data_IF_630509313415
#
_entry.id   IF_630509313415
#
_cell.length_a   1.000
_cell.length_b   1.000
_cell.length_c   1.000
_cell.angle_alpha   90.00
_cell.angle_beta   90.00
_cell.angle_gamma   90.00
#
_symmetry.space_group_name_H-M   'P 1'
#
loop_
_entity.id
_entity.type
_entity.pdbx_description
1 polymer ?
#
# COMPACT_ATOMS: atom_id res chain seq x y z
N UNK A 1 -43.88 -27.56 17.44
CA UNK A 1 -42.50 -27.75 18.15
C UNK A 1 -42.19 -29.11 17.34
N UNK A 2 -42.61 -30.21 16.60
CA UNK A 2 -41.83 -30.90 16.09
C UNK A 2 -41.00 -30.63 14.90
N UNK A 3 -41.88 -30.07 14.28
CA UNK A 3 -41.26 -29.55 12.69
C UNK A 3 -40.17 -28.56 12.79
N UNK A 4 -39.28 -28.18 13.62
CA UNK A 4 -38.16 -27.32 14.14
C UNK A 4 -37.32 -27.93 14.27
N UNK A 5 -37.49 -29.26 14.86
CA UNK A 5 -36.13 -30.41 15.54
C UNK A 5 -36.21 -31.04 13.95
N UNK A 6 -36.87 -31.43 13.15
CA UNK A 6 -36.67 -32.33 12.17
C UNK A 6 -36.10 -31.43 11.04
N UNK A 7 -36.22 -29.91 11.11
CA UNK A 7 -35.51 -28.97 9.91
C UNK A 7 -34.13 -29.11 10.38
N UNK A 8 -33.34 -29.44 11.86
CA UNK A 8 -31.59 -29.04 12.70
C UNK A 8 -31.57 -30.66 12.25
N UNK A 9 -32.18 -31.23 11.95
CA UNK A 9 -31.88 -33.10 11.61
C UNK A 9 -31.13 -33.30 10.22
N UNK A 10 -31.93 -32.41 9.11
CA UNK A 10 -31.39 -32.16 8.00
C UNK A 10 -30.83 -31.51 7.63
N UNK A 11 -29.55 -31.69 7.70
CA UNK A 11 -27.87 -31.05 7.46
C UNK A 11 -28.02 -30.18 6.83
N UNK A 12 -29.58 -29.26 6.38
CA UNK A 12 -29.71 -28.39 5.15
C UNK A 12 -30.64 -27.23 5.70
N UNK A 13 -30.16 -25.81 5.86
CA UNK A 13 -30.98 -24.66 5.92
C UNK A 13 -31.43 -24.01 4.99
N UNK A 14 -32.76 -23.61 4.50
CA UNK A 14 -33.14 -23.24 3.24
C UNK A 14 -32.25 -23.91 1.95
N UNK A 15 -31.98 -24.79 1.75
CA UNK A 15 -31.79 -25.46 0.97
C UNK A 15 -29.70 -25.68 0.73
N UNK A 16 -29.42 -24.97 2.32
CA UNK A 16 -27.98 -24.80 1.84
C UNK A 16 -27.74 -25.88 3.25
N UNK A 17 -26.66 -26.51 3.23
CA UNK A 17 -25.69 -27.51 3.67
C UNK A 17 -25.13 -26.79 4.78
N UNK A 18 -25.64 -26.64 6.31
CA UNK A 18 -25.25 -25.84 7.31
C UNK A 18 -23.99 -25.93 7.65
N UNK A 19 -22.84 -27.08 7.00
CA UNK A 19 -21.80 -27.67 7.53
C UNK A 19 -21.16 -28.49 6.42
N UNK A 20 -20.22 -28.47 5.73
CA UNK A 20 -19.55 -29.40 5.00
C UNK A 20 -18.10 -29.02 5.57
N UNK A 21 -17.53 -30.26 6.12
CA UNK A 21 -16.53 -30.30 7.01
C UNK A 21 -14.96 -30.18 5.83
N UNK A 22 -15.22 -30.43 4.75
CA UNK A 22 -14.43 -30.94 4.24
C UNK A 22 -13.92 -29.44 3.34
N UNK A 23 -14.89 -28.60 3.08
CA UNK A 23 -14.82 -27.44 2.46
C UNK A 23 -14.48 -26.46 3.61
N UNK A 24 -14.96 -26.22 4.88
CA UNK A 24 -15.20 -25.32 6.02
C UNK A 24 -13.36 -25.57 6.04
N UNK A 25 -12.69 -27.04 6.18
CA UNK A 25 -11.29 -27.28 6.62
C UNK A 25 -10.48 -25.97 5.22
N UNK A 26 -10.51 -26.40 4.42
CA UNK A 26 -10.06 -25.89 2.96
C UNK A 26 -10.15 -24.45 3.02
N UNK A 27 -11.21 -23.57 3.75
CA UNK A 27 -11.03 -22.46 3.75
C UNK A 27 -10.24 -21.59 5.34
N UNK A 28 -10.38 -22.81 5.98
CA UNK A 28 -9.19 -22.47 7.28
C UNK A 28 -8.29 -22.08 7.18
N UNK A 29 -7.68 -23.22 6.00
CA UNK A 29 -6.46 -24.01 5.85
C UNK A 29 -5.94 -22.57 4.63
N UNK A 30 -6.37 -22.43 3.85
CA UNK A 30 -6.14 -20.93 2.81
C UNK A 30 -6.39 -19.91 3.35
N UNK A 31 -7.07 -19.77 4.26
CA UNK A 31 -7.48 -18.38 4.73
C UNK A 31 -6.27 -18.23 6.00
N UNK A 32 -5.67 -19.09 6.52
CA UNK A 32 -4.38 -19.13 7.51
C UNK A 32 -3.36 -18.57 6.74
N UNK A 33 -3.48 -19.53 5.72
CA UNK A 33 -1.96 -19.34 4.54
C UNK A 33 -2.06 -17.85 4.21
N UNK A 34 -2.76 -17.42 3.42
CA UNK A 34 -3.03 -16.12 3.05
C UNK A 34 -2.89 -14.79 4.07
N UNK A 35 -3.69 -15.31 5.43
CA UNK A 35 -2.95 -14.69 6.40
C UNK A 35 -1.85 -14.46 6.86
N UNK A 36 -0.87 -15.25 7.02
CA UNK A 36 0.21 -15.44 7.42
C UNK A 36 1.09 -14.63 6.01
N UNK A 37 0.98 -15.04 4.40
CA UNK A 37 1.69 -14.05 3.67
C UNK A 37 1.57 -13.20 3.96
N UNK A 38 -0.11 -12.49 4.03
CA UNK A 38 -0.09 -10.86 3.96
C UNK A 38 0.29 -10.58 5.60
N UNK A 39 0.46 -11.32 6.52
CA UNK A 39 0.77 -10.73 7.77
C UNK A 39 2.52 -10.19 7.30
N UNK A 40 3.54 -11.25 6.47
CA UNK A 40 4.77 -11.27 6.33
C UNK A 40 5.12 -9.97 5.37
N UNK A 41 4.13 -9.67 4.54
CA UNK A 41 4.41 -8.67 3.45
C UNK A 41 3.76 -7.43 4.29
N UNK A 42 3.11 -7.29 4.56
CA UNK A 42 2.52 -6.23 5.97
C UNK A 42 3.12 -5.86 6.84
N UNK A 43 4.11 -6.69 7.61
CA UNK A 43 4.87 -6.26 9.04
C UNK A 43 5.70 -6.22 8.95
N UNK A 44 6.80 -7.01 7.82
CA UNK A 44 8.14 -7.17 7.90
C UNK A 44 8.36 -6.46 6.52
N UNK A 45 7.97 -6.54 5.35
CA UNK A 45 8.50 -5.75 4.24
C UNK A 45 7.91 -3.83 4.56
N UNK A 46 6.65 -4.01 4.24
CA UNK A 46 6.18 -2.89 4.30
C UNK A 46 5.92 -1.86 5.47
N UNK A 47 6.14 -2.25 6.84
CA UNK A 47 6.29 -1.88 7.98
C UNK A 47 7.69 -1.55 8.81
N UNK A 48 8.53 -2.30 7.90
CA UNK A 48 9.40 -1.96 8.27
C UNK A 48 10.48 -0.60 7.66
N UNK A 49 10.22 -0.22 6.17
CA UNK A 49 10.29 1.04 5.61
C UNK A 49 9.32 2.15 5.66
N UNK A 50 8.09 1.77 5.67
CA UNK A 50 7.05 3.01 5.77
C UNK A 50 6.42 3.35 7.14
N UNK A 51 6.83 2.95 7.93
CA UNK A 51 5.94 2.86 8.88
C UNK A 51 5.01 3.46 9.43
N UNK A 52 3.90 3.76 8.79
CA UNK A 52 2.79 3.70 8.34
C UNK A 52 1.76 3.11 8.93
N UNK A 53 1.37 3.31 10.17
CA UNK A 53 0.60 2.06 10.98
C UNK A 53 -0.97 1.88 10.56
N UNK A 54 -1.41 3.18 9.77
CA UNK A 54 -2.76 3.15 9.01
C UNK A 54 -2.97 2.18 7.68
N UNK A 55 -2.40 2.08 7.18
CA UNK A 55 -1.82 1.37 6.05
C UNK A 55 -1.94 -0.39 6.28
N UNK A 56 -0.77 -0.25 7.13
CA UNK A 56 -1.06 -1.87 8.05
C UNK A 56 -2.28 -2.49 8.30
N UNK A 57 -3.57 -1.46 8.89
CA UNK A 57 -4.83 -2.04 9.17
C UNK A 57 -5.53 -2.36 7.89
N UNK A 58 -5.20 -1.09 7.03
CA UNK A 58 -6.04 -1.01 5.59
C UNK A 58 -5.83 -1.98 4.74
N UNK A 59 -4.30 -3.07 4.77
CA UNK A 59 -4.30 -3.46 3.78
C UNK A 59 -4.22 -5.13 4.68
N UNK A 60 -4.33 -5.40 5.87
CA UNK A 60 -4.58 -6.89 6.19
C UNK A 60 -6.06 -7.01 5.99
N UNK A 61 -7.17 -6.37 6.51
CA UNK A 61 -8.45 -6.06 5.99
C UNK A 61 -8.80 -6.35 4.71
N UNK A 62 -7.99 -5.32 3.59
CA UNK A 62 -8.19 -5.19 2.38
C UNK A 62 -8.08 -6.83 2.10
N UNK A 63 -6.63 -7.58 2.26
CA UNK A 63 -6.58 -8.52 1.70
C UNK A 63 -7.35 -9.70 2.35
N UNK A 64 -7.68 -9.58 3.56
CA UNK A 64 -8.80 -10.76 4.38
C UNK A 64 -10.40 -10.85 3.46
N UNK A 65 -10.50 -9.06 3.16
CA UNK A 65 -12.27 -9.38 2.73
C UNK A 65 -12.11 -10.04 0.70
N UNK A 66 -10.88 -9.56 0.39
CA UNK A 66 -10.70 -10.02 -0.89
C UNK A 66 -10.63 -11.36 -1.12
N UNK A 67 -10.03 -11.84 -0.09
CA UNK A 67 -9.63 -13.58 -0.02
C UNK A 67 -10.99 -14.26 0.35
N UNK A 68 -11.55 -13.78 1.24
CA UNK A 68 -13.45 -14.47 1.71
C UNK A 68 -13.98 -14.42 0.52
N UNK A 69 -14.15 -12.85 0.07
CA UNK A 69 -14.83 -12.90 -1.11
C UNK A 69 -14.70 -13.89 -2.61
N UNK A 70 -13.26 -14.17 -2.67
CA UNK A 70 -12.68 -14.68 -4.19
C UNK A 70 -13.27 -15.91 -4.17
N UNK A 71 -13.17 -16.60 -2.16
CA UNK A 71 -13.24 -18.08 -2.58
C UNK A 71 -14.67 -18.27 -1.85
N UNK A 72 -15.81 -17.66 -1.64
CA UNK A 72 -16.82 -17.88 -1.71
C UNK A 72 -17.52 -17.53 -3.39
N UNK A 73 -16.76 -16.62 -4.05
CA UNK A 73 -17.37 -16.47 -5.19
C UNK A 73 -16.89 -17.97 -5.97
N UNK A 74 -15.99 -18.07 -6.02
CA UNK A 74 -15.36 -19.44 -7.01
C UNK A 74 -16.00 -20.88 -6.88
N UNK A 75 -17.32 -21.10 -5.75
CA UNK A 75 -18.10 -21.83 -5.90
C UNK A 75 -19.56 -21.27 -6.60
N UNK A 76 -19.61 -20.15 -6.99
CA UNK A 76 -20.88 -19.35 -7.82
C UNK A 76 -20.30 -19.29 -9.37
N UNK A 77 -20.79 -19.79 -9.97
CA UNK A 77 -20.73 -19.30 -11.30
C UNK A 77 -20.68 -18.14 -11.75
N UNK A 78 -20.11 -17.12 -11.85
CA UNK A 78 -20.33 -15.76 -12.18
C UNK A 78 -20.32 -15.83 -13.40
N UNK A 79 -21.13 -14.69 -14.29
CA UNK A 79 -20.87 -14.61 -15.31
C UNK A 79 -19.93 -13.50 -15.57
N UNK A 80 -19.27 -13.43 -16.40
CA UNK A 80 -17.98 -12.25 -16.70
C UNK A 80 -18.40 -11.04 -15.96
N UNK A 81 -19.60 -10.48 -17.01
CA UNK A 81 -20.47 -9.11 -16.50
C UNK A 81 -20.55 -8.49 -15.06
N UNK A 82 -20.53 -9.19 -13.96
CA UNK A 82 -20.34 -9.32 -12.75
C UNK A 82 -19.24 -8.82 -11.89
N UNK A 83 -18.10 -9.28 -12.48
CA UNK A 83 -16.83 -9.06 -12.58
C UNK A 83 -16.11 -8.33 -12.91
N UNK A 84 -16.77 -7.79 -13.98
CA UNK A 84 -16.69 -6.09 -14.82
C UNK A 84 -17.37 -5.35 -13.71
N UNK A 85 -19.02 -5.52 -13.55
CA UNK A 85 -19.19 -4.63 -12.67
C UNK A 85 -18.90 -4.08 -11.23
N UNK A 86 -18.36 -4.95 -10.41
CA UNK A 86 -17.24 -5.47 -9.06
C UNK A 86 -16.08 -4.24 -9.82
N UNK A 87 -15.77 -4.46 -10.73
CA UNK A 87 -14.23 -3.79 -11.21
C UNK A 87 -14.92 -2.01 -11.64
N UNK A 88 -15.59 -2.13 -12.10
CA UNK A 88 -16.25 -0.51 -12.62
C UNK A 88 -16.55 0.03 -11.35
N UNK A 89 -17.26 -0.16 -10.15
CA UNK A 89 -17.67 -0.20 -8.53
C UNK A 89 -16.43 0.54 -8.00
N UNK A 90 -15.20 -0.35 -7.68
CA UNK A 90 -13.82 -0.06 -7.34
C UNK A 90 -13.46 1.24 -8.09
N UNK A 91 -13.50 1.23 -9.51
CA UNK A 91 -13.22 2.43 -10.54
C UNK A 91 -13.73 4.26 -10.20
N UNK A 92 -14.89 3.79 -9.78
CA UNK A 92 -15.93 4.81 -9.52
C UNK A 92 -15.56 5.56 -8.36
N UNK A 93 -15.49 4.67 -7.31
CA UNK A 93 -14.97 5.28 -5.61
C UNK A 93 -13.61 5.67 -6.06
N UNK A 94 -12.63 5.28 -6.59
CA UNK A 94 -11.30 6.25 -6.60
C UNK A 94 -11.16 7.19 -7.08
N UNK A 95 -11.92 7.97 -7.86
CA UNK A 95 -12.01 9.37 -8.37
C UNK A 95 -12.41 10.21 -7.22
N UNK A 96 -12.57 10.55 -6.04
CA UNK A 96 -12.47 11.03 -4.99
C UNK A 96 -11.82 11.23 -3.47
N UNK A 97 -10.73 10.18 -3.71
CA UNK A 97 -9.95 10.67 -2.58
C UNK A 97 -8.49 10.70 -2.81
N UNK A 98 -7.57 11.91 -2.09
CA UNK A 98 -6.34 12.29 -2.03
C UNK A 98 -5.53 10.73 -2.59
N UNK A 99 -4.32 11.28 -3.48
CA UNK A 99 -3.82 10.84 -4.63
C UNK A 99 -2.84 9.76 -3.12
N UNK A 100 -2.84 8.53 -3.57
CA UNK A 100 -1.71 7.54 -2.68
C UNK A 100 -0.73 7.53 -3.31
N UNK A 101 0.38 7.98 -2.49
CA UNK A 101 1.24 7.70 -2.93
C UNK A 101 1.47 6.37 -3.68
N UNK A 102 2.72 6.33 -4.52
CA UNK A 102 2.48 5.46 -5.66
C UNK A 102 2.70 4.27 -4.97
N UNK A 103 4.19 4.31 -3.98
CA UNK A 103 4.39 2.89 -2.90
C UNK A 103 3.30 2.27 -2.59
N UNK A 104 2.42 3.09 -1.52
CA UNK A 104 1.21 2.67 -1.04
C UNK A 104 0.29 1.30 -2.09
N UNK A 105 -0.10 2.36 -3.30
CA UNK A 105 -0.15 1.56 -4.28
C UNK A 105 0.00 0.62 -4.92
N UNK A 106 1.12 -0.01 -4.73
CA UNK A 106 1.65 -0.88 -5.07
C UNK A 106 1.56 -2.01 -4.22
N UNK A 107 1.89 -1.82 -3.08
CA UNK A 107 1.50 -2.56 -2.26
C UNK A 107 0.00 -3.19 -1.67
N UNK A 108 -0.40 -2.23 -2.23
CA UNK A 108 -1.86 -2.32 -2.42
C UNK A 108 -2.60 -3.23 -3.63
N UNK A 109 -1.97 -2.98 -4.47
CA UNK A 109 -2.17 -4.09 -5.58
C UNK A 109 -1.58 -5.64 -5.17
N UNK A 110 -0.36 -5.36 -4.61
CA UNK A 110 0.55 -6.66 -4.47
C UNK A 110 -0.67 -8.12 -3.45
N UNK A 111 -1.07 -6.71 -2.21
CA UNK A 111 -1.81 -7.81 -1.27
C UNK A 111 -3.04 -8.18 -1.99
N UNK A 112 -3.65 -7.11 -3.17
CA UNK A 112 -4.77 -7.90 -3.41
C UNK A 112 -4.85 -9.50 -4.52
N UNK A 113 -3.20 -9.11 -5.42
CA UNK A 113 -3.05 -9.85 -6.18
C UNK A 113 -3.14 -11.39 -5.14
N UNK A 114 -2.37 -11.47 -4.25
CA UNK A 114 -1.88 -12.61 -3.66
C UNK A 114 -3.28 -13.16 -2.93
N UNK A 115 -4.35 -11.96 -2.00
CA UNK A 115 -5.44 -12.88 -1.57
C UNK A 115 -6.03 -13.52 -2.78
N UNK A 116 -6.15 -12.82 -4.16
CA UNK A 116 -7.12 -13.19 -4.89
C UNK A 116 -5.88 -14.31 -5.26
N UNK A 117 -5.03 -14.60 -5.80
CA UNK A 117 -4.19 -16.04 -6.11
C UNK A 117 -4.59 -17.37 -5.44
N UNK A 118 -4.20 -16.35 -3.82
CA UNK A 118 -4.74 -17.94 -2.40
C UNK A 118 -6.28 -18.06 -2.61
N UNK A 119 -7.04 -17.58 -2.42
CA UNK A 119 -8.42 -17.62 -2.62
C UNK A 119 -8.84 -18.48 -3.96
N UNK A 120 -8.44 -18.26 -5.19
CA UNK A 120 -8.67 -18.71 -6.78
C UNK A 120 -7.94 -20.14 -6.75
N UNK A 121 -6.83 -20.53 -6.01
CA UNK A 121 -6.26 -21.33 -6.03
C UNK A 121 -7.07 -23.34 -6.10
N UNK A 122 -7.21 -23.66 -7.31
CA UNK A 122 -8.21 -24.59 -7.80
C UNK A 122 -7.45 -26.31 -7.87
N UNK A 123 -8.25 -27.06 -8.21
CA UNK A 123 -7.12 -28.50 -8.64
C UNK A 123 -6.89 -28.82 -9.33
N UNK A 124 -6.69 -27.48 -10.16
CA UNK A 124 -5.24 -27.43 -11.14
C UNK A 124 -4.16 -27.06 -10.55
N UNK A 125 -3.91 -26.13 -9.64
CA UNK A 125 -3.08 -25.56 -9.38
C UNK A 125 -2.16 -26.10 -8.12
N UNK A 126 -1.32 -27.23 -7.61
CA UNK A 126 -0.48 -27.79 -7.25
C UNK A 126 0.05 -26.85 -6.18
N UNK A 127 0.27 -27.02 -3.98
CA UNK A 127 0.27 -26.59 -3.29
C UNK A 127 2.16 -26.36 -3.75
N UNK A 128 2.76 -26.72 -4.51
CA UNK A 128 4.39 -26.58 -5.04
C UNK A 128 4.19 -24.95 -5.41
N UNK A 129 3.22 -24.71 -6.71
CA UNK A 129 3.26 -24.14 -7.41
C UNK A 129 2.30 -22.53 -6.43
N UNK A 130 1.69 -22.56 -5.83
CA UNK A 130 1.25 -21.94 -5.06
C UNK A 130 2.12 -21.11 -4.06
N UNK A 131 3.15 -22.03 -3.35
CA UNK A 131 3.83 -21.92 -2.59
C UNK A 131 5.32 -20.68 -3.24
N UNK A 132 5.58 -21.30 -4.50
CA UNK A 132 6.55 -20.48 -5.43
C UNK A 132 6.59 -19.64 -5.69
N UNK A 133 4.75 -19.35 -6.40
CA UNK A 133 4.16 -17.88 -6.28
C UNK A 133 4.22 -16.78 -4.98
N UNK A 134 3.95 -17.47 -3.99
CA UNK A 134 4.28 -17.05 -2.64
C UNK A 134 5.28 -16.21 -2.33
N UNK A 135 6.53 -17.15 -2.31
CA UNK A 135 7.61 -17.27 -1.79
C UNK A 135 8.46 -16.17 -3.08
N UNK A 136 7.62 -16.19 -4.57
CA UNK A 136 8.74 -15.64 -5.21
C UNK A 136 8.11 -14.10 -5.29
N UNK A 137 7.09 -13.70 -4.43
CA UNK A 137 6.52 -12.12 -4.56
C UNK A 137 7.26 -11.56 -3.21
N UNK A 138 7.18 -12.47 -2.59
CA UNK A 138 7.98 -12.22 -1.09
C UNK A 138 9.24 -11.64 -1.31
N UNK A 139 10.25 -12.57 -2.43
CA UNK A 139 11.29 -12.31 -2.34
C UNK A 139 11.67 -11.50 -3.24
N UNK A 140 10.69 -11.48 -4.44
CA UNK A 140 10.90 -10.21 -5.09
C UNK A 140 10.76 -8.72 -4.91
N UNK A 141 9.63 -8.73 -3.66
CA UNK A 141 9.17 -7.35 -2.85
C UNK A 141 10.38 -7.04 -1.89
N UNK A 142 11.13 -7.99 -1.08
CA UNK A 142 12.10 -7.65 -0.14
C UNK A 142 13.70 -7.58 -1.05
N UNK A 143 13.79 -8.01 -2.28
CA UNK A 143 14.78 -7.68 -2.68
C UNK A 143 14.54 -6.45 -3.48
N UNK A 144 14.00 -5.92 -4.32
CA UNK A 144 13.61 -4.65 -4.56
C UNK A 144 13.77 -3.85 -3.21
N UNK A 145 12.87 -3.72 -2.38
CA UNK A 145 12.99 -3.06 -1.45
C UNK A 145 14.39 -2.76 -0.46
N UNK A 146 15.19 -3.73 -0.42
CA UNK A 146 16.26 -3.27 0.10
C UNK A 146 17.55 -3.52 -0.33
N UNK A 147 17.34 -3.59 -1.52
CA UNK A 147 18.65 -4.17 -2.44
C UNK A 147 18.82 -3.04 -3.33
N UNK A 148 17.40 -2.72 -4.09
CA UNK A 148 17.67 -1.86 -5.24
C UNK A 148 16.62 -0.52 -5.01
N UNK A 149 16.16 -0.46 -3.58
CA UNK A 149 15.92 1.06 -3.11
C UNK A 149 16.73 1.31 -2.11
N UNK A 150 17.72 2.33 -2.57
CA UNK A 150 18.72 3.20 -2.39
C UNK A 150 17.70 4.08 -1.42
N UNK A 151 18.78 4.62 0.11
CA UNK A 151 18.10 5.52 0.82
C UNK A 151 17.14 6.55 0.45
N UNK A 152 15.87 6.71 0.63
CA UNK A 152 15.48 8.03 0.27
C UNK A 152 15.14 9.15 0.78
N UNK A 153 15.78 9.56 -0.53
CA UNK A 153 15.99 11.18 -0.06
C UNK A 153 14.33 11.41 0.31
N UNK A 154 13.96 12.24 1.37
CA UNK A 154 13.26 13.04 2.15
C UNK A 154 13.25 14.43 1.72
N UNK A 155 12.19 14.98 1.09
CA UNK A 155 12.09 16.06 0.77
C UNK A 155 11.02 16.82 1.18
N UNK A 156 11.64 18.73 1.68
CA UNK A 156 10.49 19.74 2.36
C UNK A 156 11.04 20.89 1.39
N UNK A 157 9.77 21.81 1.14
CA UNK A 157 9.51 23.03 0.38
C UNK A 157 9.87 23.82 1.93
N UNK A 158 10.86 24.77 1.60
CA UNK A 158 10.72 25.78 2.36
C UNK A 158 11.02 27.76 1.45
N UNK A 159 10.02 28.11 1.92
CA UNK A 159 9.75 29.79 1.28
C UNK A 159 11.22 30.47 1.76
N UNK A 160 12.09 30.84 0.68
CA UNK A 160 13.79 31.57 1.34
C UNK A 160 13.75 32.70 0.21
N UNK A 161 14.09 33.80 1.88
CA UNK A 161 13.95 34.88 1.70
C UNK A 161 15.16 35.72 0.87
N UNK A 162 16.24 34.91 1.13
CA UNK A 162 17.91 35.56 0.61
C UNK A 162 18.19 35.03 -1.13
N UNK A 163 17.35 35.71 -1.84
CA UNK A 163 17.54 36.06 -3.25
C UNK A 163 18.47 36.18 -3.99
N UNK A 164 19.32 36.56 -3.19
CA UNK A 164 20.93 36.63 -4.02
C UNK A 164 21.65 35.44 -3.68
N UNK A 165 21.04 34.62 -2.81
CA UNK A 165 21.98 33.44 -2.78
C UNK A 165 21.75 32.17 -3.61
N UNK A 166 20.40 32.63 -4.42
CA UNK A 166 20.15 31.62 -5.16
C UNK A 166 20.72 31.24 -6.93
N UNK A 167 21.56 31.94 -6.86
CA UNK A 167 22.30 32.30 -8.35
C UNK A 167 23.37 30.90 -8.31
N UNK A 168 23.64 30.54 -9.38
CA UNK A 168 24.19 29.28 -9.20
C UNK A 168 25.76 29.13 -8.98
N UNK A 169 26.40 30.51 -8.74
CA UNK A 169 27.97 31.29 -7.94
C UNK A 169 27.67 30.67 -6.45
N UNK A 170 26.68 31.25 -5.98
CA UNK A 170 26.48 31.12 -4.38
C UNK A 170 26.03 29.87 -4.26
N UNK A 171 25.92 28.89 -5.00
CA UNK A 171 24.72 27.48 -4.36
C UNK A 171 25.56 26.88 -3.66
N UNK A 172 26.89 27.15 -3.11
CA UNK A 172 27.81 26.71 -1.88
C UNK A 172 27.28 27.74 -0.38
N UNK A 173 26.71 29.05 -0.35
CA UNK A 173 26.49 29.98 0.51
C UNK A 173 25.21 29.50 0.80
N UNK A 174 24.50 28.83 0.14
CA UNK A 174 22.86 28.90 0.01
C UNK A 174 22.42 27.55 1.18
N UNK A 175 23.47 26.28 0.69
CA UNK A 175 23.51 25.18 1.14
C UNK A 175 23.79 25.42 2.72
N UNK A 176 25.00 26.14 2.89
CA UNK A 176 25.16 26.44 4.29
C UNK A 176 24.21 27.17 5.01
N UNK A 177 24.41 28.42 4.51
CA UNK A 177 22.95 28.85 4.90
C UNK A 177 21.97 27.90 5.71
N UNK A 178 20.93 27.40 4.59
CA UNK A 178 20.11 26.39 4.84
C UNK A 178 20.20 25.47 5.83
N UNK A 179 21.64 24.80 5.45
CA UNK A 179 21.89 23.78 6.97
C UNK A 179 21.92 24.57 8.32
N UNK A 180 22.75 25.51 8.43
CA UNK A 180 22.77 26.25 9.20
C UNK A 180 21.31 26.31 10.50
N UNK A 181 20.29 27.51 9.39
CA UNK A 181 19.07 27.67 9.86
C UNK A 181 17.93 26.42 10.27
N UNK A 182 17.82 25.07 9.21
CA UNK A 182 16.94 24.07 9.43
C UNK A 182 18.10 23.52 10.43
N UNK A 183 19.33 22.94 10.58
CA UNK A 183 20.24 21.99 11.34
C UNK A 183 19.55 20.76 10.27
N UNK A 184 18.91 20.82 8.93
CA UNK A 184 19.12 19.40 8.26
C UNK A 184 20.46 19.47 7.75
N UNK A 185 21.28 17.81 7.40
CA UNK A 185 22.27 17.60 6.38
C UNK A 185 21.47 17.47 4.67
N UNK A 186 21.67 18.50 4.42
CA UNK A 186 20.77 18.67 3.08
C UNK A 186 21.71 17.83 2.10
N UNK A 187 21.23 17.19 1.29
CA UNK A 187 22.07 16.21 0.19
C UNK A 187 22.17 17.49 -1.09
N UNK A 188 20.71 17.99 -1.13
CA UNK A 188 20.35 18.65 -2.91
C UNK A 188 19.35 19.50 -2.71
N UNK A 189 19.56 20.38 -3.37
CA UNK A 189 18.43 21.64 -3.23
C UNK A 189 18.24 21.91 -4.76
N UNK A 190 16.63 22.07 -4.58
CA UNK A 190 16.30 22.48 -6.08
C UNK A 190 15.49 23.82 -5.92
N UNK A 191 15.75 24.71 -6.74
CA UNK A 191 14.93 26.08 -6.99
C UNK A 191 13.56 26.24 -7.45
N UNK A 192 12.62 26.41 -7.40
CA UNK A 192 11.57 26.33 -7.65
C UNK A 192 10.99 27.63 -7.94
N UNK A 193 9.64 28.07 -7.84
CA UNK A 193 8.99 29.45 -8.48
C UNK A 193 9.69 30.64 -7.28
N UNK A 194 9.95 31.61 -7.92
CA UNK A 194 10.84 32.81 -7.55
C UNK A 194 9.50 34.13 -7.97
N UNK A 195 9.71 34.61 -6.70
CA UNK A 195 8.77 35.67 -6.14
C UNK A 195 9.33 36.94 -6.12
N UNK A 196 9.50 37.83 -7.22
CA UNK A 196 10.69 39.27 -7.12
C UNK A 196 9.73 40.07 -6.41
N UNK A 197 8.07 39.70 -6.62
CA UNK A 197 7.71 41.18 -5.90
C UNK A 197 7.98 40.85 -3.91
N UNK A 198 8.09 40.01 -3.21
CA UNK A 198 8.35 39.46 -2.21
C UNK A 198 9.43 39.33 -2.20
N UNK A 199 10.26 39.14 -2.47
CA UNK A 199 11.88 38.91 -2.86
C UNK A 199 12.10 37.65 -1.81
N UNK A 200 11.28 36.48 -2.50
CA UNK A 200 11.22 35.08 -1.94
C UNK A 200 11.28 33.97 -3.32
N UNK A 201 12.23 32.66 -2.64
CA UNK A 201 12.31 31.76 -3.89
C UNK A 201 12.03 30.48 -2.57
N UNK A 202 10.51 29.77 -3.60
CA UNK A 202 10.26 28.86 -3.39
C UNK A 202 11.77 27.34 -3.34
N UNK A 203 11.94 26.89 -2.40
CA UNK A 203 12.99 25.90 -2.15
C UNK A 203 12.66 24.58 -2.01
N UNK A 204 13.19 23.45 -3.12
CA UNK A 204 13.00 22.34 -2.41
C UNK A 204 14.34 21.56 -1.76
N UNK A 205 14.52 21.61 -0.27
CA UNK A 205 15.48 20.90 -0.16
C UNK A 205 15.41 19.59 -0.14
N UNK A 206 16.22 18.56 -0.22
CA UNK A 206 16.38 16.92 -0.35
C UNK A 206 17.57 16.43 1.01
N UNK A 207 16.63 15.45 1.70
CA UNK A 207 17.72 15.47 2.94
C UNK A 207 17.85 13.43 3.21
N UNK A 208 18.67 13.11 3.71
CA UNK A 208 18.24 11.35 3.85
C UNK A 208 17.43 11.52 5.73
N UNK A 209 16.94 10.81 5.70
CA UNK A 209 15.57 10.64 7.38
C UNK A 209 16.78 10.24 8.19
N UNK A 210 17.67 8.95 7.67
CA UNK A 210 18.73 8.04 8.73
C UNK A 210 18.99 9.12 9.48
N UNK A 211 19.21 10.31 9.40
CA UNK A 211 20.71 11.15 9.48
C UNK A 211 19.80 12.05 10.56
N UNK A 212 18.13 11.84 10.48
CA UNK A 212 17.95 13.08 11.63
C UNK A 212 16.29 12.69 12.18
N UNK A 213 16.42 12.77 13.30
CA UNK A 213 15.12 12.60 14.38
C UNK A 213 14.21 13.59 13.67
N UNK A 214 12.75 13.51 14.05
CA UNK A 214 12.09 15.15 14.17
C UNK A 214 11.28 15.71 12.87
N UNK A 215 11.74 15.57 11.77
CA UNK A 215 11.27 16.19 10.66
C UNK A 215 10.18 15.34 9.91
N UNK A 216 8.96 16.25 9.25
CA UNK A 216 8.03 15.32 8.74
C UNK A 216 8.22 15.47 7.01
N UNK A 217 8.04 14.76 6.46
CA UNK A 217 7.99 14.95 4.78
C UNK A 217 6.85 15.33 3.71
N UNK A 218 7.13 16.52 3.32
CA UNK A 218 6.16 17.20 2.34
C UNK A 218 5.21 16.31 1.10
N UNK A 219 5.93 15.22 1.54
CA UNK A 219 5.36 13.93 0.46
C UNK A 219 3.38 14.47 0.34
N UNK A 220 2.78 14.85 1.22
CA UNK A 220 1.12 14.95 1.26
C UNK A 220 0.85 16.25 1.40
N UNK A 221 1.44 17.45 1.11
CA UNK A 221 1.00 18.60 1.14
C UNK A 221 0.81 18.71 -0.57
N UNK A 222 -0.21 18.33 -1.23
CA UNK A 222 -0.85 19.11 -3.05
C UNK A 222 -0.67 20.23 -2.52
N UNK A 223 0.19 20.96 -3.31
CA UNK A 223 -0.15 22.71 -3.16
C UNK A 223 -1.44 22.95 -4.07
N UNK A 224 -2.68 22.94 -3.15
CA UNK A 224 -3.56 23.56 -4.08
C UNK A 224 -3.56 24.80 -3.83
N UNK A 225 -3.05 25.47 -4.13
CA UNK A 225 -2.48 27.21 -4.67
C UNK A 225 -1.92 27.58 -5.98
N UNK A 226 -2.53 26.72 -6.48
CA UNK A 226 -2.43 27.65 -7.91
C UNK A 226 -3.68 28.10 -8.66
N UNK A 227 -4.44 29.24 -8.28
CA UNK A 227 -4.99 30.61 -8.67
C UNK A 227 -4.21 31.70 -8.90
#
# INVERSE_FOLDING_TARGET
MHNLLEIIVDDKLFGLNLFDSADFLKLIVRFSFNFIVSLILVRWLYYSVSRRKDYLFTYLLISTTVFLLCFLLDNVKLQLGFALGLFAIFGIIRYRTAQIPIKEMTYLFLIIGIAVINALANKKISYAELLFTNFAIILLTWGLEKVFLLKHESRRTIDYEKIELIKPEKRAELMADLQERTGIKISRIEIGRINFLRDTARLRIYYFESDQEGFTDDMDVVDDNDD
#
